data_IF_133171584577
#
_entry.id   IF_133171584577
#
_cell.length_a   1.000
_cell.length_b   1.000
_cell.length_c   1.000
_cell.angle_alpha   90.00
_cell.angle_beta   90.00
_cell.angle_gamma   90.00
#
_symmetry.space_group_name_H-M   'P 1'
#
loop_
_entity.id
_entity.type
_entity.pdbx_description
1 polymer ?
#
# COMPACT_ATOMS: atom_id res chain seq x y z
N UNK A 1 -37.36 -27.61 75.63
CA UNK A 1 -37.02 -26.67 75.33
C UNK A 1 -35.95 -26.53 74.12
N UNK A 2 -36.31 -26.26 73.06
CA UNK A 2 -34.94 -25.76 71.89
C UNK A 2 -34.30 -26.47 71.69
N UNK A 3 -34.81 -27.21 70.07
CA UNK A 3 -33.73 -27.54 69.11
C UNK A 3 -32.89 -26.17 68.64
N UNK A 4 -31.17 -26.54 68.37
CA UNK A 4 -30.93 -26.18 67.57
C UNK A 4 -30.17 -26.71 66.61
N UNK A 5 -29.55 -27.07 65.31
CA UNK A 5 -29.06 -27.42 64.22
C UNK A 5 -28.64 -26.14 63.82
N UNK A 6 -27.00 -25.99 64.22
CA UNK A 6 -26.32 -24.86 63.09
C UNK A 6 -26.12 -25.52 61.43
N UNK A 7 -26.80 -25.30 60.87
CA UNK A 7 -26.79 -25.47 59.17
C UNK A 7 -25.47 -24.32 58.93
N UNK A 8 -24.23 -24.67 58.08
CA UNK A 8 -23.48 -23.73 57.98
C UNK A 8 -23.94 -23.26 56.26
N UNK A 9 -24.52 -22.71 55.45
CA UNK A 9 -24.98 -22.18 54.70
C UNK A 9 -23.57 -21.17 53.97
N UNK A 10 -22.99 -22.60 53.23
CA UNK A 10 -21.87 -21.38 52.37
C UNK A 10 -22.56 -20.79 50.61
N UNK A 11 -22.71 -19.80 51.08
CA UNK A 11 -22.58 -18.50 49.98
C UNK A 11 -21.61 -19.16 48.75
N UNK A 12 -22.22 -19.61 47.99
CA UNK A 12 -21.33 -19.80 46.16
C UNK A 12 -21.63 -18.41 45.43
N UNK A 13 -20.61 -17.54 45.52
CA UNK A 13 -20.42 -15.91 45.14
C UNK A 13 -20.00 -16.79 43.65
N UNK A 14 -21.06 -16.86 42.99
CA UNK A 14 -20.51 -16.72 41.37
C UNK A 14 -20.15 -15.16 40.81
N UNK A 15 -18.97 -15.29 40.32
CA UNK A 15 -18.63 -14.12 40.19
C UNK A 15 -18.56 -14.12 38.09
N UNK A 16 -20.02 -13.71 37.69
CA UNK A 16 -19.98 -13.59 36.35
C UNK A 16 -18.71 -12.86 35.59
N UNK A 17 -17.85 -13.14 35.27
CA UNK A 17 -17.12 -12.46 34.75
C UNK A 17 -17.69 -12.16 33.23
N UNK A 18 -17.95 -10.90 33.47
CA UNK A 18 -18.71 -10.39 31.85
C UNK A 18 -17.02 -9.84 31.12
N UNK A 19 -16.58 -10.37 29.92
CA UNK A 19 -15.86 -10.31 29.54
C UNK A 19 -16.45 -9.49 28.30
N UNK A 20 -16.04 -8.02 29.28
CA UNK A 20 -15.76 -6.73 27.82
C UNK A 20 -15.14 -7.26 26.51
N UNK A 21 -15.46 -7.15 25.99
CA UNK A 21 -14.41 -6.85 24.43
C UNK A 21 -14.10 -5.81 24.45
N UNK A 22 -13.18 -6.02 24.52
CA UNK A 22 -12.23 -4.23 24.54
C UNK A 22 -12.22 -3.73 22.80
N UNK A 23 -12.66 -2.13 22.68
CA UNK A 23 -12.40 -2.07 21.98
C UNK A 23 -10.91 -2.29 21.17
N UNK A 24 -10.86 -2.86 19.64
CA UNK A 24 -9.83 -3.01 18.85
C UNK A 24 -9.59 -1.33 18.66
N UNK A 25 -8.24 -0.78 19.39
CA UNK A 25 -7.73 0.64 18.85
C UNK A 25 -7.03 0.15 17.55
N UNK A 26 -6.92 0.62 16.22
CA UNK A 26 -6.64 0.05 15.58
C UNK A 26 -5.33 1.68 15.62
N UNK A 27 -3.89 1.26 15.68
CA UNK A 27 -3.32 1.81 16.02
C UNK A 27 -2.33 2.53 14.84
N UNK A 28 -2.87 3.33 14.16
CA UNK A 28 -2.86 3.50 13.04
C UNK A 28 -0.74 4.32 13.31
N UNK A 29 0.35 3.42 13.08
CA UNK A 29 1.58 3.78 12.92
C UNK A 29 1.54 4.67 11.53
N UNK A 30 1.67 6.22 11.19
CA UNK A 30 1.96 6.33 10.21
C UNK A 30 3.56 6.63 9.99
N UNK A 31 3.98 5.25 9.46
CA UNK A 31 5.60 5.56 8.95
C UNK A 31 5.44 6.68 7.75
N UNK A 32 5.78 7.89 8.27
CA UNK A 32 5.20 9.54 7.46
C UNK A 32 6.88 9.51 7.37
N UNK A 33 7.31 8.48 6.18
CA UNK A 33 8.40 8.77 5.48
C UNK A 33 7.99 9.50 4.40
N UNK A 34 7.51 10.81 4.22
CA UNK A 34 6.99 11.84 3.02
C UNK A 34 8.19 12.58 2.42
N UNK A 35 8.62 11.52 1.75
CA UNK A 35 9.82 11.82 1.08
C UNK A 35 9.53 11.85 -0.73
N UNK A 36 9.53 13.31 -1.13
CA UNK A 36 9.07 13.42 -2.59
C UNK A 36 10.31 13.05 -2.80
N UNK A 37 9.83 11.66 -3.90
CA UNK A 37 10.46 11.13 -4.92
C UNK A 37 10.70 11.50 -6.37
N UNK A 38 11.74 11.55 -6.83
CA UNK A 38 11.65 11.42 -8.77
C UNK A 38 11.77 10.18 -8.84
N UNK A 39 11.03 9.67 -9.78
CA UNK A 39 11.21 8.52 -10.58
C UNK A 39 11.43 8.90 -11.92
N UNK A 40 12.42 8.43 -12.55
CA UNK A 40 12.88 8.86 -13.60
C UNK A 40 12.30 7.76 -15.17
N UNK A 41 12.13 8.67 -16.06
CA UNK A 41 11.46 7.41 -17.04
C UNK A 41 12.29 6.63 -18.09
N UNK A 42 13.43 6.93 -17.81
CA UNK A 42 14.73 6.45 -18.56
C UNK A 42 15.17 5.57 -17.71
N UNK A 43 14.76 4.95 -16.23
CA UNK A 43 15.41 3.68 -15.63
C UNK A 43 14.24 3.01 -15.40
N UNK A 44 14.68 1.64 -15.19
CA UNK A 44 14.25 0.73 -15.04
C UNK A 44 13.41 0.64 -13.53
N UNK A 45 12.78 -0.74 -12.52
CA UNK A 45 12.69 -0.02 -11.44
C UNK A 45 13.31 0.15 -10.27
N UNK A 46 12.46 1.37 -10.32
CA UNK A 46 13.54 2.05 -8.85
C UNK A 46 12.93 2.15 -7.57
N UNK A 47 13.86 1.54 -6.69
CA UNK A 47 13.60 1.13 -5.49
C UNK A 47 12.89 2.71 -4.50
N UNK A 48 12.07 2.94 -4.00
CA UNK A 48 11.89 4.36 -3.16
C UNK A 48 12.29 4.04 -2.22
N UNK A 49 12.50 2.82 -1.22
CA UNK A 49 13.32 2.56 -0.09
C UNK A 49 12.43 2.36 1.08
N UNK A 50 10.56 2.76 0.59
CA UNK A 50 9.62 2.54 1.48
C UNK A 50 9.60 0.98 1.75
N UNK A 51 9.07 0.63 2.84
CA UNK A 51 9.15 -0.83 2.85
C UNK A 51 7.78 -1.23 3.51
N UNK A 52 6.87 -1.89 2.73
CA UNK A 52 5.50 -2.09 2.76
C UNK A 52 5.52 -3.67 3.60
N UNK A 53 4.39 -4.06 4.68
CA UNK A 53 4.28 -5.34 5.04
C UNK A 53 2.96 -6.04 4.52
N UNK A 54 2.59 -6.76 4.28
CA UNK A 54 1.23 -7.70 4.09
C UNK A 54 0.30 -6.99 5.12
N UNK A 55 -0.78 -6.12 4.04
CA UNK A 55 -1.95 -5.83 4.94
C UNK A 55 -2.17 -4.09 5.08
N UNK A 56 -0.78 -4.25 5.09
CA UNK A 56 -0.90 -2.21 5.12
C UNK A 56 -1.33 -1.54 4.28
N UNK A 57 -1.94 -0.44 4.49
CA UNK A 57 -2.75 0.65 3.13
C UNK A 57 -1.39 1.26 2.79
N UNK A 58 -1.01 1.51 1.62
CA UNK A 58 -0.12 2.34 0.66
C UNK A 58 -1.42 3.21 -0.41
N UNK A 59 -1.26 4.50 -0.30
CA UNK A 59 -1.31 5.43 -0.90
C UNK A 59 0.23 6.36 -1.15
N UNK A 60 -0.42 6.40 -2.63
CA UNK A 60 0.94 6.66 -3.94
C UNK A 60 0.35 7.39 -4.50
N UNK A 61 0.23 9.19 -4.38
CA UNK A 61 0.14 10.26 -5.53
C UNK A 61 1.41 10.86 -6.58
N UNK A 62 1.29 10.82 -7.76
CA UNK A 62 1.86 11.52 -8.45
C UNK A 62 1.37 12.03 -9.52
N UNK A 63 3.02 13.46 -9.72
CA UNK A 63 2.78 14.43 -10.77
C UNK A 63 3.96 14.85 -11.23
N UNK A 64 4.03 15.70 -12.38
CA UNK A 64 5.00 16.23 -13.26
C UNK A 64 4.63 15.25 -14.42
N UNK A 65 5.73 15.33 -14.95
CA UNK A 65 5.86 14.92 -16.61
C UNK A 65 6.78 13.98 -17.35
N UNK A 66 6.42 13.15 -17.98
CA UNK A 66 7.62 12.46 -18.87
C UNK A 66 7.43 12.11 -20.34
N UNK A 67 8.24 12.03 -21.40
CA UNK A 67 8.35 11.54 -22.36
C UNK A 67 8.43 9.79 -22.46
N UNK A 68 7.69 9.15 -23.21
CA UNK A 68 7.73 7.87 -23.33
C UNK A 68 7.37 7.72 -25.16
N UNK A 69 6.62 8.75 -25.67
CA UNK A 69 6.57 8.95 -26.93
C UNK A 69 7.34 9.86 -27.83
N UNK A 70 7.09 9.91 -28.64
CA UNK A 70 8.16 10.76 -29.54
C UNK A 70 7.24 12.04 -29.67
N UNK A 71 7.60 13.42 -28.89
CA UNK A 71 7.46 14.83 -29.21
C UNK A 71 6.05 14.75 -28.14
N UNK A 72 5.65 13.76 -27.39
CA UNK A 72 4.95 14.15 -26.33
C UNK A 72 5.02 13.84 -24.99
N UNK A 73 4.96 15.07 -23.54
CA UNK A 73 4.95 14.83 -22.46
C UNK A 73 3.52 14.28 -21.94
N UNK A 74 3.41 13.01 -20.66
CA UNK A 74 2.35 12.70 -20.64
C UNK A 74 2.48 12.66 -19.02
N UNK A 75 1.52 13.24 -18.08
CA UNK A 75 1.20 12.77 -16.35
C UNK A 75 1.47 11.23 -16.24
N UNK A 76 1.28 11.20 -15.14
CA UNK A 76 1.79 9.66 -14.60
C UNK A 76 0.59 8.64 -15.15
N UNK A 77 -0.84 9.34 -15.47
CA UNK A 77 -1.73 8.76 -16.10
C UNK A 77 -1.05 7.84 -17.06
N UNK A 78 -0.10 7.91 -17.77
CA UNK A 78 0.24 7.98 -19.41
C UNK A 78 -0.90 7.79 -20.48
N UNK A 79 -0.75 7.84 -21.69
CA UNK A 79 -1.26 8.76 -23.17
C UNK A 79 -2.72 8.20 -22.67
N UNK A 80 -3.77 9.26 -22.79
CA UNK A 80 -4.92 9.35 -22.90
C UNK A 80 -5.71 8.64 -23.48
N UNK A 81 -5.62 8.12 -25.02
CA UNK A 81 -6.08 7.40 -25.97
C UNK A 81 -5.79 6.30 -26.08
N UNK A 82 -4.10 5.33 -25.64
CA UNK A 82 -3.54 4.54 -26.55
C UNK A 82 -3.01 3.96 -25.61
N UNK A 83 -3.95 2.43 -24.84
CA UNK A 83 -3.50 1.69 -24.00
C UNK A 83 -2.53 0.83 -24.28
N UNK A 84 -1.59 0.42 -23.10
CA UNK A 84 -0.10 -0.35 -23.39
C UNK A 84 -0.30 -1.64 -23.90
N UNK A 85 0.67 -1.43 -24.67
CA UNK A 85 0.45 -3.14 -25.64
C UNK A 85 0.79 -4.33 -24.72
N UNK A 86 0.47 -5.24 -25.10
CA UNK A 86 0.53 -6.88 -24.65
C UNK A 86 2.04 -6.90 -23.81
N UNK A 87 2.61 -6.51 -24.63
CA UNK A 87 3.93 -6.80 -24.04
C UNK A 87 4.86 -6.06 -23.29
N UNK A 88 3.85 -5.19 -22.98
CA UNK A 88 4.45 -3.76 -21.95
C UNK A 88 4.57 -4.33 -20.71
N UNK A 89 5.22 -3.87 -19.43
CA UNK A 89 5.18 -4.11 -18.55
C UNK A 89 3.77 -4.58 -17.43
N UNK A 90 2.88 -3.67 -18.28
CA UNK A 90 1.35 -3.76 -17.47
C UNK A 90 0.62 -3.65 -18.45
N UNK A 91 -0.15 -4.64 -19.03
CA UNK A 91 -1.11 -4.27 -20.36
C UNK A 91 -2.56 -4.07 -19.95
N UNK A 92 -2.89 -3.53 -18.56
CA UNK A 92 -4.32 -3.15 -18.20
C UNK A 92 -4.12 -1.73 -18.10
N UNK A 93 -3.09 -0.83 -18.04
CA UNK A 93 -2.61 0.35 -18.04
C UNK A 93 -2.31 1.16 -19.47
N UNK A 94 -2.66 2.29 -19.24
CA UNK A 94 -1.85 2.91 -20.39
C UNK A 94 -0.16 2.95 -20.60
N UNK A 95 -0.05 3.26 -22.12
CA UNK A 95 1.44 3.38 -22.31
C UNK A 95 2.17 4.72 -21.31
N UNK A 96 3.04 4.78 -21.11
CA UNK A 96 3.93 5.81 -20.21
C UNK A 96 3.27 5.52 -18.67
N UNK A 97 2.26 5.02 -18.14
CA UNK A 97 2.03 5.33 -17.26
C UNK A 97 2.96 4.90 -16.00
N UNK A 98 2.41 5.56 -14.54
CA UNK A 98 3.46 4.83 -13.59
C UNK A 98 2.73 3.85 -13.33
N UNK A 99 3.55 2.65 -13.10
CA UNK A 99 3.57 1.36 -12.59
C UNK A 99 4.40 1.11 -11.16
N UNK A 100 3.78 0.17 -10.06
CA UNK A 100 4.31 -0.22 -8.99
C UNK A 100 4.38 -1.73 -9.26
N UNK A 101 5.58 -2.15 -8.21
CA UNK A 101 5.83 -3.60 -7.13
C UNK A 101 6.44 -3.57 -6.06
N UNK A 102 5.81 -3.99 -5.03
CA UNK A 102 5.91 -4.60 -3.97
C UNK A 102 7.50 -6.07 -4.10
N UNK A 103 8.48 -5.75 -3.30
CA UNK A 103 9.60 -6.46 -3.70
C UNK A 103 10.00 -6.68 -5.11
N UNK A 104 11.62 -7.30 -5.50
CA UNK A 104 11.79 -7.66 -6.89
C UNK A 104 10.86 -8.60 -7.40
N UNK A 105 9.89 -9.35 -7.04
CA UNK A 105 9.11 -10.26 -7.99
C UNK A 105 7.81 -10.11 -7.51
N UNK A 106 7.21 -9.22 -7.05
CA UNK A 106 5.97 -9.14 -6.56
C UNK A 106 5.30 -8.76 -8.14
N UNK A 107 3.81 -8.66 -7.86
CA UNK A 107 3.23 -8.78 -9.21
C UNK A 107 2.76 -7.36 -9.12
N UNK A 108 2.74 -6.92 -10.38
CA UNK A 108 2.67 -5.37 -10.90
C UNK A 108 1.36 -4.86 -11.15
N UNK A 109 0.86 -3.40 -10.72
CA UNK A 109 -0.02 -2.92 -10.78
C UNK A 109 0.24 -1.48 -11.35
N UNK A 110 -0.85 -0.73 -11.72
CA UNK A 110 -1.01 0.98 -12.20
C UNK A 110 -1.23 2.00 -10.79
N UNK A 111 -0.59 2.68 -10.84
CA UNK A 111 -0.39 3.80 -10.09
C UNK A 111 -1.13 4.83 -10.65
N UNK A 112 -0.81 5.11 -11.98
CA UNK A 112 -1.15 6.15 -12.50
C UNK A 112 -0.71 7.94 -11.58
N UNK A 113 -1.86 8.65 -11.84
CA UNK A 113 -1.93 10.01 -10.88
C UNK A 113 -2.10 9.67 -9.42
N UNK A 114 -2.69 8.66 -9.20
CA UNK A 114 -2.22 7.83 -7.80
C UNK A 114 -3.41 6.74 -7.62
N UNK A 115 -2.97 5.86 -6.37
CA UNK A 115 -3.54 4.59 -5.82
C UNK A 115 -3.72 4.27 -4.59
N UNK A 116 -4.40 3.85 -4.12
CA UNK A 116 -4.72 3.79 -2.39
C UNK A 116 -5.30 2.10 -2.68
N UNK A 117 -4.53 1.35 -1.97
CA UNK A 117 -4.07 0.00 -2.07
C UNK A 117 -4.01 -0.79 -0.96
N UNK A 118 -4.55 -1.78 -0.67
CA UNK A 118 -3.97 -2.93 0.84
C UNK A 118 -2.77 -3.56 -0.15
N UNK A 119 -1.62 -3.78 0.53
CA UNK A 119 -0.53 -4.39 0.37
C UNK A 119 -1.16 -5.99 0.25
N UNK A 120 -0.75 -6.77 -0.46
CA UNK A 120 -0.94 -8.66 -0.51
C UNK A 120 0.23 -9.31 0.25
N UNK A 121 1.44 -8.63 -0.10
CA UNK A 121 2.74 -9.17 0.08
C UNK A 121 3.57 -7.68 0.83
N UNK A 122 4.58 -8.50 1.77
CA UNK A 122 5.78 -7.45 2.25
C UNK A 122 6.91 -7.03 1.18
N UNK A 123 7.82 -6.25 1.25
CA UNK A 123 8.92 -6.18 0.72
C UNK A 123 9.07 -4.58 -0.03
N UNK A 124 10.02 -3.77 -0.54
CA UNK A 124 10.17 -2.46 -1.00
C UNK A 124 9.54 -1.84 -1.99
N UNK A 125 8.74 -1.15 -2.06
CA UNK A 125 7.70 -0.83 -3.16
C UNK A 125 9.00 0.08 -4.15
N UNK A 126 8.70 -1.04 -5.62
CA UNK A 126 9.66 -0.38 -6.91
C UNK A 126 8.12 0.76 -7.90
N UNK A 127 8.83 1.61 -8.23
CA UNK A 127 8.28 2.14 -9.34
C UNK A 127 9.12 2.36 -10.49
N UNK A 128 8.76 2.47 -11.80
CA UNK A 128 8.66 3.09 -12.87
C UNK A 128 7.41 3.36 -14.09
N UNK A 129 8.47 3.71 -15.07
CA UNK A 129 7.16 4.10 -16.02
C UNK A 129 7.06 2.92 -16.49
N UNK A 130 5.58 2.71 -17.17
CA UNK A 130 4.83 1.56 -18.19
C UNK A 130 5.50 1.43 -19.86
N UNK A 131 6.74 1.11 -20.11
CA UNK A 131 7.24 1.34 -21.43
C UNK A 131 8.16 -0.01 -21.52
N UNK A 132 8.23 -0.39 -22.52
CA UNK A 132 9.27 -1.46 -23.32
C UNK A 132 10.72 -0.73 -23.57
N UNK A 133 10.75 -0.49 -24.16
CA UNK A 133 11.75 1.04 -24.15
C UNK A 133 12.20 1.93 -23.56
N UNK A 134 13.27 2.08 -22.52
CA UNK A 134 13.23 3.01 -21.90
C UNK A 134 14.04 3.62 -21.94
N UNK A 135 15.45 3.69 -22.97
CA UNK A 135 16.41 4.66 -23.21
C UNK A 135 16.31 5.65 -24.33
N UNK A 136 14.75 5.72 -24.85
CA UNK A 136 14.67 6.86 -25.47
C UNK A 136 13.46 7.69 -24.70
N UNK A 137 13.27 7.53 -23.24
CA UNK A 137 12.52 8.13 -22.42
C UNK A 137 13.05 9.05 -21.80
N UNK A 138 12.50 10.84 -21.69
CA UNK A 138 13.08 11.61 -20.69
C UNK A 138 12.24 11.96 -19.62
N UNK A 139 12.70 12.37 -18.86
CA UNK A 139 12.41 13.36 -17.78
C UNK A 139 11.83 12.70 -16.24
N UNK A 140 10.77 12.87 -15.42
CA UNK A 140 10.66 11.89 -14.54
C UNK A 140 8.99 12.46 -14.03
N UNK A 141 8.54 11.72 -12.84
CA UNK A 141 7.21 12.13 -12.17
C UNK A 141 7.86 12.04 -10.36
N UNK A 142 7.16 13.39 -9.64
CA UNK A 142 7.50 13.29 -8.33
C UNK A 142 6.43 12.28 -7.82
N UNK A 143 6.56 11.64 -6.62
CA UNK A 143 5.78 10.75 -5.71
C UNK A 143 6.07 11.40 -4.59
N UNK A 144 4.74 11.25 -3.72
CA UNK A 144 4.37 11.06 -2.63
C UNK A 144 3.96 9.78 -1.81
N UNK A 145 4.26 9.19 -1.03
CA UNK A 145 3.95 7.69 -0.62
C UNK A 145 3.20 7.80 0.65
N UNK A 146 2.68 7.10 1.28
CA UNK A 146 2.18 7.07 2.56
C UNK A 146 1.88 5.37 3.37
N UNK A 147 2.14 5.19 4.05
CA UNK A 147 2.32 3.76 4.76
C UNK A 147 1.44 3.55 6.02
N UNK A 148 0.01 3.65 6.13
CA UNK A 148 -0.60 3.08 7.57
C UNK A 148 -0.37 1.78 7.75
N UNK A 149 -0.02 1.44 8.63
CA UNK A 149 0.38 -0.17 9.06
C UNK A 149 -1.13 -0.43 9.33
N UNK A 150 -1.67 -1.78 9.38
CA UNK A 150 -2.64 -2.41 10.14
C UNK A 150 -2.38 -3.24 11.00
N UNK A 151 -1.95 -2.51 12.01
CA UNK A 151 -2.37 -3.60 13.43
C UNK A 151 -3.15 -4.75 13.29
N UNK A 152 -2.89 -6.28 13.26
CA UNK A 152 -3.96 -7.08 13.76
C UNK A 152 -4.27 -7.10 15.04
N UNK A 153 -5.48 -6.59 15.51
CA UNK A 153 -5.48 -7.30 16.88
C UNK A 153 -5.65 -8.40 17.41
N UNK A 154 -4.73 -8.39 18.55
CA UNK A 154 -3.97 -9.53 18.63
C UNK A 154 -5.03 -10.12 19.48
N UNK A 155 -5.45 -11.68 19.45
CA UNK A 155 -6.81 -12.32 19.74
C UNK A 155 -6.22 -12.01 21.63
#
# INVERSE_FOLDING_TARGET
MRKLLLLAGGIAVLVVLTQTAQPVLTVSRHHSELLTKRIYAYRDWQSTGVRVDQGDRVEIEAEGEWLYTPDEFHGPAGHPRFPAPSFYPVSSGSGGALIGRIGETGGRFVVGEGVNMQATQHGILYLRINDDVLSDNDGYVAVSIEVTETEESQP
#
